data_IF_956450199984
#
_entry.id   IF_956450199984
#
_cell.length_a   1.000
_cell.length_b   1.000
_cell.length_c   1.000
_cell.angle_alpha   90.00
_cell.angle_beta   90.00
_cell.angle_gamma   90.00
#
_symmetry.space_group_name_H-M   'P 1'
#
loop_
_entity.id
_entity.type
_entity.pdbx_description
1 polymer ?
#
# COMPACT_ATOMS: atom_id res chain seq x y z
N UNK A 1 -1.76 3.98 -57.71
CA UNK A 1 -2.37 4.44 -56.55
C UNK A 1 -2.33 3.34 -55.34
N UNK A 2 -1.05 3.68 -54.65
CA UNK A 2 -0.68 2.80 -53.93
C UNK A 2 -1.17 3.46 -52.14
N UNK A 3 -2.06 2.61 -51.67
CA UNK A 3 -2.22 2.88 -50.23
C UNK A 3 -1.61 2.09 -49.54
N UNK A 4 -0.31 2.77 -48.76
CA UNK A 4 0.31 2.25 -48.31
C UNK A 4 -0.59 2.75 -46.50
N UNK A 5 -0.83 1.18 -46.07
CA UNK A 5 -1.26 0.81 -44.91
C UNK A 5 0.25 0.64 -43.94
N UNK A 6 0.14 2.40 -43.07
CA UNK A 6 1.88 1.80 -41.91
C UNK A 6 0.92 1.22 -40.21
N UNK A 7 1.48 0.42 -40.63
CA UNK A 7 1.08 -1.15 -39.34
C UNK A 7 1.28 -0.55 -38.03
N UNK A 8 0.90 0.28 -37.41
CA UNK A 8 1.33 0.57 -36.39
C UNK A 8 1.47 -0.41 -35.28
N UNK A 9 2.68 -0.86 -35.28
CA UNK A 9 3.26 -1.72 -34.03
C UNK A 9 2.93 -1.15 -33.15
N UNK A 10 2.22 -1.74 -32.36
CA UNK A 10 1.64 -1.47 -30.60
C UNK A 10 2.80 -2.60 -30.12
N UNK A 11 3.96 -2.20 -29.70
CA UNK A 11 5.18 -2.73 -28.60
C UNK A 11 4.23 -2.82 -27.39
N UNK A 12 3.43 -3.95 -27.00
CA UNK A 12 3.09 -4.17 -25.64
C UNK A 12 3.85 -4.55 -25.34
N UNK A 13 4.94 -4.11 -24.34
CA UNK A 13 5.79 -4.42 -23.86
C UNK A 13 4.91 -4.85 -22.36
N UNK A 14 5.34 -6.12 -21.96
CA UNK A 14 5.29 -6.72 -20.65
C UNK A 14 4.17 -5.83 -19.26
N UNK A 15 3.27 -5.26 -19.82
CA UNK A 15 2.40 -5.23 -18.62
C UNK A 15 1.38 -6.40 -17.74
N UNK A 16 1.71 -7.06 -16.63
CA UNK A 16 1.37 -8.34 -16.39
C UNK A 16 -0.10 -7.62 -16.03
N UNK A 17 -1.25 -8.28 -16.71
CA UNK A 17 -2.19 -8.21 -16.78
C UNK A 17 -3.16 -8.16 -15.25
N UNK A 18 -3.14 -6.70 -15.12
CA UNK A 18 -4.20 -6.22 -14.10
C UNK A 18 -5.54 -7.04 -14.22
N UNK A 19 -6.21 -7.30 -12.81
CA UNK A 19 -7.67 -7.65 -12.55
C UNK A 19 -7.94 -7.00 -11.50
N UNK A 20 -9.27 -6.98 -11.03
CA UNK A 20 -10.10 -6.52 -10.03
C UNK A 20 -9.72 -7.06 -8.42
N UNK A 21 -9.19 -5.87 -7.74
CA UNK A 21 -8.73 -6.58 -6.70
C UNK A 21 -9.73 -7.57 -5.25
N UNK A 22 -8.69 -8.26 -5.14
CA UNK A 22 -9.28 -9.72 -4.15
C UNK A 22 -10.68 -8.61 -3.44
N UNK A 23 -11.44 -9.57 -3.19
CA UNK A 23 -12.62 -9.05 -2.39
C UNK A 23 -12.28 -8.89 -0.89
N UNK A 24 -11.04 -9.71 -0.14
CA UNK A 24 -10.35 -9.28 1.12
C UNK A 24 -9.99 -7.70 1.03
N UNK A 25 -8.88 -6.74 -0.11
CA UNK A 25 -8.34 -6.10 -0.46
C UNK A 25 -9.81 -4.68 -0.40
N UNK A 26 -10.96 -5.32 -1.40
CA UNK A 26 -12.32 -4.37 -1.31
C UNK A 26 -12.36 -4.18 -0.36
N UNK A 27 -12.94 -5.36 0.77
CA UNK A 27 -13.81 -5.31 1.77
C UNK A 27 -12.94 -4.15 2.85
N UNK A 28 -11.96 -4.69 3.00
CA UNK A 28 -10.84 -3.34 3.76
C UNK A 28 -10.68 -1.90 3.23
N UNK A 29 -10.80 -1.80 2.15
CA UNK A 29 -10.70 -0.74 1.97
C UNK A 29 -12.09 0.27 2.18
N UNK A 30 -12.91 -0.19 1.92
CA UNK A 30 -14.89 0.09 2.79
C UNK A 30 -14.56 0.14 3.96
N UNK A 31 -14.12 -0.51 4.66
CA UNK A 31 -13.77 -0.28 5.81
C UNK A 31 -13.02 1.19 6.72
N UNK A 32 -11.59 1.60 5.85
CA UNK A 32 -11.25 2.42 5.67
C UNK A 32 -11.68 4.04 5.40
N UNK A 33 -12.76 3.53 4.28
CA UNK A 33 -13.88 4.73 3.91
C UNK A 33 -15.01 4.88 4.64
N UNK A 34 -15.07 3.81 5.49
CA UNK A 34 -16.39 4.12 6.56
C UNK A 34 -15.92 4.54 8.01
N UNK A 35 -14.54 4.23 8.27
CA UNK A 35 -14.29 5.17 9.57
C UNK A 35 -12.96 6.32 9.27
N UNK A 36 -13.19 6.95 7.69
CA UNK A 36 -12.52 8.23 7.04
C UNK A 36 -13.43 8.48 6.27
N UNK A 37 -14.32 9.14 6.20
CA UNK A 37 -14.90 9.19 4.12
C UNK A 37 -13.59 10.34 3.55
N UNK A 38 -13.15 10.91 4.23
CA UNK A 38 -11.44 11.69 3.21
C UNK A 38 -10.84 10.31 2.61
N UNK A 39 -10.73 9.57 2.77
CA UNK A 39 -10.07 8.16 2.00
C UNK A 39 -10.20 8.43 0.59
N UNK A 40 -11.23 8.19 0.42
CA UNK A 40 -12.10 8.24 -0.84
C UNK A 40 -11.18 9.09 -1.70
N UNK A 41 -11.44 10.60 -1.36
CA UNK A 41 -10.73 11.36 -2.15
C UNK A 41 -9.31 11.63 -1.88
N UNK A 42 -8.54 10.85 -0.57
CA UNK A 42 -7.29 10.87 -0.83
C UNK A 42 -7.12 9.56 -2.28
N UNK A 43 -7.16 8.90 -2.24
CA UNK A 43 -7.54 7.57 -2.85
C UNK A 43 -7.47 8.38 -4.90
N UNK A 44 -8.50 8.64 -5.06
CA UNK A 44 -8.40 9.70 -6.35
C UNK A 44 -7.38 10.82 -6.78
N UNK A 45 -6.99 11.28 -5.53
CA UNK A 45 -5.43 11.97 -5.80
C UNK A 45 -4.33 11.68 -5.97
N UNK A 46 -4.25 10.50 -5.38
CA UNK A 46 -3.03 9.74 -5.27
C UNK A 46 -2.67 8.96 -7.06
N UNK A 47 -1.51 8.55 -7.07
CA UNK A 47 -1.30 7.65 -8.53
C UNK A 47 -1.35 6.84 -8.36
N UNK A 48 -1.47 6.05 -7.39
CA UNK A 48 -1.99 4.77 -6.86
C UNK A 48 -1.87 4.01 -5.82
N UNK A 49 -2.53 2.97 -5.23
CA UNK A 49 -2.40 2.72 -3.40
C UNK A 49 -1.78 1.42 -3.27
N UNK A 50 -1.04 0.55 -2.55
CA UNK A 50 -0.87 -0.58 -1.99
C UNK A 50 -2.04 -0.38 -0.36
N UNK A 51 -2.65 -1.91 -0.53
CA UNK A 51 -3.15 -1.93 0.47
C UNK A 51 -3.08 -3.18 1.35
N UNK A 52 -2.67 -3.72 2.69
CA UNK A 52 -2.53 -4.79 3.15
C UNK A 52 -3.90 -4.82 3.75
N UNK A 53 -4.49 -6.11 3.84
CA UNK A 53 -5.87 -6.09 5.12
C UNK A 53 -5.29 -6.88 5.97
N UNK A 54 -4.16 -7.54 6.03
CA UNK A 54 -3.91 -7.88 7.97
C UNK A 54 -2.26 -7.28 8.01
N UNK A 55 -1.68 -6.89 8.46
CA UNK A 55 -0.16 -6.33 8.85
C UNK A 55 -0.63 -7.23 10.58
N UNK A 56 0.30 -8.62 10.81
CA UNK A 56 0.84 -8.91 12.01
C UNK A 56 1.97 -8.85 12.65
N UNK A 57 2.21 -8.33 13.69
CA UNK A 57 3.05 -7.98 14.59
C UNK A 57 3.38 -8.07 15.48
N UNK A 58 4.46 -8.62 16.10
CA UNK A 58 5.08 -9.67 17.25
C UNK A 58 6.09 -9.98 17.61
N UNK A 59 6.99 -10.39 18.91
CA UNK A 59 7.86 -10.93 19.54
C UNK A 59 8.22 -10.52 20.38
N UNK A 60 9.10 -10.74 20.82
CA UNK A 60 9.62 -10.70 22.38
C UNK A 60 11.37 -10.36 21.76
N UNK A 61 11.95 -9.03 22.49
CA UNK A 61 13.40 -8.59 22.40
C UNK A 61 13.16 -8.25 20.82
N UNK A 62 13.15 -9.64 19.84
CA UNK A 62 13.39 -8.81 18.74
C UNK A 62 11.56 -9.22 18.33
N UNK A 63 11.28 -8.03 17.15
CA UNK A 63 10.24 -8.36 16.95
C UNK A 63 10.02 -7.84 15.44
N UNK A 64 9.02 -8.53 14.81
CA UNK A 64 8.71 -7.99 12.96
C UNK A 64 7.29 -8.32 12.65
N UNK A 65 7.05 -7.40 11.69
CA UNK A 65 5.85 -7.30 11.09
C UNK A 65 5.78 -7.94 9.40
N UNK A 66 4.48 -8.89 9.47
CA UNK A 66 4.50 -9.25 7.80
C UNK A 66 3.10 -9.09 7.63
N UNK A 67 3.06 -8.88 6.36
CA UNK A 67 1.58 -8.29 5.70
C UNK A 67 1.65 -8.74 4.27
N UNK A 68 0.70 -9.09 3.99
CA UNK A 68 0.22 -9.51 1.82
C UNK A 68 -0.52 -8.57 1.46
N UNK A 69 -0.56 -7.90 0.45
CA UNK A 69 -1.43 -6.91 0.12
C UNK A 69 -1.36 -6.90 -1.80
N UNK A 70 -2.12 -6.12 -2.04
CA UNK A 70 -2.16 -5.60 -3.65
C UNK A 70 -1.35 -4.08 -3.63
N UNK A 71 -1.02 -3.78 -5.08
CA UNK A 71 -0.96 -2.78 -5.64
C UNK A 71 -1.91 -2.42 -6.19
N UNK A 72 -2.77 -1.44 -6.59
CA UNK A 72 -4.14 -0.97 -6.99
C UNK A 72 -3.68 0.34 -7.89
N UNK A 73 -3.36 0.13 -8.97
CA UNK A 73 -3.52 1.53 -10.14
C UNK A 73 -4.54 1.57 -10.82
N UNK A 74 -5.63 2.65 -10.84
CA UNK A 74 -6.91 2.72 -11.64
C UNK A 74 -7.50 2.35 -11.72
N UNK A 75 -8.08 2.00 -10.22
CA UNK A 75 -9.28 0.96 -9.67
C UNK A 75 -8.66 -0.61 -10.13
N UNK A 76 -7.58 -1.03 -10.52
CA UNK A 76 -7.15 -2.59 -10.76
C UNK A 76 -5.42 -2.72 -10.22
N UNK A 77 -6.13 -4.21 -9.81
CA UNK A 77 -4.81 -4.80 -9.03
C UNK A 77 -3.53 -5.13 -10.10
N UNK A 78 -2.49 -4.66 -9.98
CA UNK A 78 -1.71 -5.00 -10.86
C UNK A 78 -0.42 -5.83 -10.42
N UNK A 79 0.26 -6.27 -9.22
CA UNK A 79 0.33 -7.08 -8.30
C UNK A 79 0.20 -7.47 -7.48
N UNK A 80 0.93 -8.64 -6.97
CA UNK A 80 0.94 -8.57 -5.40
C UNK A 80 2.04 -7.83 -4.68
N UNK A 81 1.91 -7.30 -3.37
CA UNK A 81 2.84 -7.27 -2.87
C UNK A 81 2.56 -7.78 -1.12
N UNK A 82 4.47 -7.92 -0.73
CA UNK A 82 4.68 -8.28 0.68
C UNK A 82 5.03 -7.47 1.75
N UNK A 83 4.77 -6.91 2.62
CA UNK A 83 5.11 -6.25 3.52
C UNK A 83 6.13 -7.19 4.41
N UNK A 84 7.64 -6.77 5.28
CA UNK A 84 8.59 -7.19 5.99
C UNK A 84 8.94 -5.92 6.84
N UNK A 85 8.85 -6.07 7.82
CA UNK A 85 9.41 -5.50 9.12
C UNK A 85 10.73 -6.08 9.75
N UNK A 86 11.62 -5.89 10.59
CA UNK A 86 12.67 -5.75 11.33
C UNK A 86 12.41 -4.79 12.77
N UNK A 87 11.91 -5.25 14.10
CA UNK A 87 12.10 -4.44 14.72
C UNK A 87 12.71 -4.53 16.12
N UNK A 88 13.93 -3.71 16.84
CA UNK A 88 14.23 -4.31 17.91
C UNK A 88 13.68 -3.67 19.37
N UNK A 89 13.21 -4.32 20.26
CA UNK A 89 12.89 -3.53 21.10
C UNK A 89 11.59 -4.60 22.00
N UNK A 90 11.40 -4.30 23.02
CA UNK A 90 10.31 -4.93 23.95
C UNK A 90 9.33 -4.29 23.62
N UNK A 91 8.73 -5.95 22.63
CA UNK A 91 7.06 -5.46 22.41
C UNK A 91 6.64 -7.22 22.85
N UNK A 92 5.61 -6.86 23.84
CA UNK A 92 4.63 -7.46 24.27
C UNK A 92 3.23 -8.14 23.49
N UNK A 93 3.17 -8.89 23.20
CA UNK A 93 1.86 -9.90 22.32
C UNK A 93 1.97 -9.74 21.12
N UNK A 94 0.91 -9.68 20.41
CA UNK A 94 0.60 -10.02 18.88
C UNK A 94 -0.54 -8.57 18.61
N UNK A 95 0.03 -8.12 17.57
CA UNK A 95 -0.83 -6.98 17.57
C UNK A 95 -1.05 -7.01 15.59
N UNK A 96 -2.66 -7.00 15.04
CA UNK A 96 -2.59 -6.89 13.55
C UNK A 96 -3.57 -5.80 12.97
N UNK A 97 -2.80 -5.06 12.19
CA UNK A 97 -3.70 -3.98 11.58
C UNK A 97 -3.47 -4.35 9.73
N UNK A 98 -4.61 -2.99 9.23
CA UNK A 98 -4.49 -3.07 8.30
C UNK A 98 -3.95 -1.64 7.82
N UNK A 99 -2.73 -1.83 6.53
CA UNK A 99 -2.11 -0.59 6.39
C UNK A 99 -2.51 -0.41 4.59
N UNK A 100 -2.74 0.88 4.39
CA UNK A 100 -3.22 2.09 3.27
C UNK A 100 -1.99 2.53 2.96
N UNK A 101 -0.98 2.48 1.81
CA UNK A 101 -0.18 3.10 1.49
C UNK A 101 -0.51 3.98 -0.03
N UNK A 102 -0.66 5.07 0.10
CA UNK A 102 -0.97 6.30 -0.95
C UNK A 102 0.21 6.70 -1.55
N UNK A 103 0.47 6.64 -3.24
CA UNK A 103 1.55 6.75 -4.04
C UNK A 103 1.58 8.39 -4.30
N UNK A 104 1.99 9.48 -3.98
CA UNK A 104 1.79 10.62 -4.44
C UNK A 104 1.89 10.92 -5.89
N UNK A 105 3.36 10.28 -6.74
CA UNK A 105 3.08 10.38 -8.29
C UNK A 105 4.00 9.14 -8.75
N UNK A 106 3.37 9.20 -9.87
CA UNK A 106 3.80 8.08 -11.30
C UNK A 106 5.16 7.32 -10.85
N UNK A 107 6.00 7.94 -10.32
CA UNK A 107 7.28 7.72 -9.85
C UNK A 107 7.57 6.70 -8.77
N UNK A 108 6.67 7.31 -7.78
CA UNK A 108 6.78 6.69 -6.47
C UNK A 108 6.11 5.19 -6.73
N UNK A 109 5.19 5.14 -7.41
CA UNK A 109 4.17 4.17 -7.98
C UNK A 109 5.53 3.22 -8.27
N UNK A 110 6.01 3.60 -9.48
CA UNK A 110 7.41 2.73 -10.48
C UNK A 110 8.20 2.55 -8.96
N UNK A 111 8.64 3.19 -8.20
CA UNK A 111 9.97 2.79 -7.24
C UNK A 111 9.46 1.93 -6.36
N UNK A 112 8.37 2.03 -5.88
CA UNK A 112 7.56 0.60 -5.02
C UNK A 112 7.58 -0.47 -6.07
N UNK A 113 7.14 -0.29 -7.29
CA UNK A 113 7.34 -1.74 -8.19
C UNK A 113 8.92 -2.06 -8.21
N UNK A 114 9.68 -1.48 -8.07
CA UNK A 114 11.04 -2.18 -8.50
C UNK A 114 11.31 -3.42 -7.17
N UNK A 115 10.82 -3.37 -6.68
CA UNK A 115 10.50 -4.55 -5.02
C UNK A 115 11.65 -4.00 -4.09
N UNK A 116 12.34 -3.18 -4.44
CA UNK A 116 13.52 -2.93 -3.43
C UNK A 116 13.21 -1.49 -2.54
N UNK A 117 12.27 -0.98 -2.63
CA UNK A 117 11.17 -0.03 -1.90
C UNK A 117 11.46 -0.39 -0.13
N UNK A 118 11.74 0.70 0.69
CA UNK A 118 11.40 0.64 2.22
C UNK A 118 11.17 1.95 2.44
N UNK A 119 10.43 2.09 4.07
CA UNK A 119 10.41 3.58 4.23
C UNK A 119 11.58 4.17 4.86
N UNK A 120 11.51 4.92 5.14
CA UNK A 120 12.76 5.86 5.81
C UNK A 120 12.28 5.92 7.27
N UNK A 121 13.14 6.32 7.64
CA UNK A 121 12.98 6.92 9.69
C UNK A 121 11.95 8.04 9.13
N UNK A 122 12.01 8.75 7.85
CA UNK A 122 10.86 10.00 8.00
C UNK A 122 9.37 9.58 7.88
N UNK A 123 9.31 8.34 7.56
CA UNK A 123 7.84 8.22 7.02
C UNK A 123 7.53 8.05 8.29
N UNK A 124 5.81 8.11 8.44
CA UNK A 124 5.60 7.26 10.03
C UNK A 124 3.68 7.29 8.93
N UNK A 125 3.09 6.44 10.03
CA UNK A 125 1.61 6.15 9.89
C UNK A 125 0.82 7.13 10.71
N UNK A 126 -0.34 7.22 10.37
CA UNK A 126 -1.62 7.57 10.26
C UNK A 126 -2.80 6.87 10.84
N UNK A 127 -3.01 6.67 12.01
CA UNK A 127 -3.95 5.88 12.61
C UNK A 127 -5.55 6.31 11.84
N UNK A 128 -6.59 5.60 11.33
CA UNK A 128 -7.14 6.08 10.75
C UNK A 128 -8.45 6.81 11.61
N UNK A 129 -9.09 7.47 11.51
CA UNK A 129 -10.31 8.21 12.21
C UNK A 129 -10.68 9.65 11.69
N UNK A 130 -12.31 9.53 11.60
CA UNK A 130 -12.73 10.68 10.78
C UNK A 130 -11.77 11.97 10.08
N UNK A 131 -11.70 12.47 9.44
CA UNK A 131 -10.60 13.08 8.51
C UNK A 131 -9.07 13.28 8.70
N UNK A 132 -8.84 12.33 9.01
CA UNK A 132 -7.33 12.16 9.82
C UNK A 132 -6.64 11.97 8.16
N UNK A 133 -7.66 11.42 7.28
CA UNK A 133 -6.74 10.71 5.50
C UNK A 133 -6.32 12.59 5.08
N UNK A 134 -7.33 13.25 5.46
CA UNK A 134 -7.03 14.40 4.61
C UNK A 134 -5.76 15.23 5.13
N UNK A 135 -6.34 15.21 6.77
CA UNK A 135 -4.60 16.17 6.95
C UNK A 135 -3.31 15.61 7.37
N UNK A 136 -3.21 14.22 7.10
CA UNK A 136 -2.47 13.46 6.49
C UNK A 136 -1.08 14.20 5.47
N UNK A 137 -0.04 14.21 5.47
CA UNK A 137 1.10 14.59 5.08
C UNK A 137 1.78 13.65 4.13
N UNK A 138 1.56 13.69 2.79
CA UNK A 138 2.78 13.31 2.06
C UNK A 138 4.39 12.95 2.76
N UNK A 139 4.99 11.98 2.37
CA UNK A 139 6.32 11.95 3.17
C UNK A 139 7.02 10.68 2.31
N UNK A 140 8.56 11.28 1.74
CA UNK A 140 9.14 10.50 0.39
C UNK A 140 8.11 10.15 -0.37
N UNK A 141 7.30 10.83 -0.45
CA UNK A 141 6.26 10.32 -1.83
C UNK A 141 5.10 9.19 -1.68
N UNK A 142 5.25 9.11 -0.20
CA UNK A 142 4.41 8.45 0.33
C UNK A 142 3.53 8.79 1.87
N UNK A 143 1.98 8.06 1.49
CA UNK A 143 1.47 8.41 2.42
C UNK A 143 0.45 7.60 3.14
N UNK A 144 1.02 6.87 4.86
CA UNK A 144 0.89 5.76 5.53
C UNK A 144 -0.53 5.83 6.13
N UNK A 145 -1.99 5.01 5.87
CA UNK A 145 -2.93 5.49 7.10
C UNK A 145 -3.03 3.55 7.26
N UNK A 146 -3.23 3.68 8.65
CA UNK A 146 -3.49 2.66 9.19
C UNK A 146 -4.37 2.66 10.24
N UNK A 147 -5.44 1.12 10.20
CA UNK A 147 -6.56 0.90 10.82
C UNK A 147 -6.43 -0.92 11.58
N UNK A 148 -6.31 -0.64 12.52
CA UNK A 148 -7.03 -1.37 14.13
C UNK A 148 -7.54 -2.93 13.70
N UNK A 149 -7.03 -4.12 13.81
CA UNK A 149 -8.11 -5.01 13.69
C UNK A 149 -8.55 -6.08 14.55
N UNK A 150 -9.33 -5.11 15.18
CA UNK A 150 -9.86 -5.30 16.12
C UNK A 150 -9.04 -5.13 17.64
N UNK A 151 -9.37 -4.34 18.58
CA UNK A 151 -8.52 -3.30 19.83
C UNK A 151 -8.09 -2.26 19.28
N UNK A 152 -7.63 -2.06 20.73
CA UNK A 152 -6.81 -0.37 21.16
C UNK A 152 -5.75 -0.40 19.53
N UNK A 153 -5.23 0.28 18.46
CA UNK A 153 -3.58 0.64 18.08
C UNK A 153 -3.50 1.48 18.83
N UNK A 154 -2.31 0.93 19.54
CA UNK A 154 -1.49 2.00 19.61
C UNK A 154 -0.19 2.13 18.47
N UNK A 155 -0.13 3.66 18.24
CA UNK A 155 0.81 4.09 17.32
C UNK A 155 1.80 3.44 16.37
N UNK A 156 1.64 3.34 15.40
CA UNK A 156 2.45 1.87 14.04
C UNK A 156 3.44 2.69 13.81
N UNK A 157 4.75 2.13 14.72
CA UNK A 157 5.59 2.64 13.58
C UNK A 157 5.90 2.06 12.65
N UNK A 158 6.08 2.60 11.41
CA UNK A 158 6.34 1.91 9.37
C UNK A 158 7.90 2.53 9.49
N UNK A 159 8.79 3.10 9.72
CA UNK A 159 9.77 3.46 9.64
C UNK A 159 10.43 1.69 9.45
N UNK A 160 11.61 1.59 8.73
CA UNK A 160 12.34 0.79 8.57
C UNK A 160 11.37 -0.89 7.47
N UNK A 161 10.24 -0.72 7.30
CA UNK A 161 9.34 -1.51 6.39
C UNK A 161 10.09 -1.96 5.26
N UNK A 162 9.90 -3.07 4.54
CA UNK A 162 10.38 -3.34 3.37
C UNK A 162 9.78 -3.77 2.69
N UNK A 163 9.35 -3.90 1.16
CA UNK A 163 8.46 -4.52 0.10
C UNK A 163 8.86 -4.88 -0.93
N UNK A 164 8.15 -5.93 -1.31
CA UNK A 164 8.37 -6.77 -2.58
C UNK A 164 7.06 -6.82 -3.37
N UNK A 165 7.06 -6.09 -4.58
CA UNK A 165 6.17 -6.69 -5.48
C UNK A 165 6.24 -7.92 -6.65
N UNK A 166 5.13 -8.16 -6.70
CA UNK A 166 5.31 -9.25 -7.84
C UNK A 166 3.96 -9.09 -9.01
N UNK A 167 4.44 -8.61 -10.22
CA UNK A 167 2.61 -7.94 -11.01
C UNK A 167 2.61 -9.67 -11.52
N UNK A 168 1.10 -9.12 -11.56
CA UNK A 168 0.23 -10.47 -12.40
C UNK A 168 0.93 -10.72 -13.52
N UNK A 169 0.37 -12.15 -13.98
CA UNK A 169 0.63 -12.54 -15.02
C UNK A 169 -0.51 -12.26 -16.24
#
# INVERSE_FOLDING_TARGET
MGLLATGLLAICAGLGRAKEPSDEVKATLERFQKEDSSVGAAIKSAAGYALFPSVKKGGLGIGGARGSGELIEKGEAVGKTTLTQVSIGFQAGGQAYAELILFETPAAVENFRSGKFAFGAQVSAVAVKSGASANAKYAEGVKVLTMANGGLMYEASVGGQKFKFEAYK
#
